data_IF_455555396295
#
_entry.id   IF_455555396295
#
_cell.length_a   1.000
_cell.length_b   1.000
_cell.length_c   1.000
_cell.angle_alpha   90.00
_cell.angle_beta   90.00
_cell.angle_gamma   90.00
#
_symmetry.space_group_name_H-M   'P 1'
#
loop_
_entity.id
_entity.type
_entity.pdbx_description
1 polymer ?
#
# COMPACT_ATOMS: atom_id res chain seq x y z
N UNK A 1 38.78 75.59 25.03
CA UNK A 1 37.00 75.94 24.60
C UNK A 1 36.29 74.83 24.07
N UNK A 2 35.73 73.99 24.62
CA UNK A 2 34.54 73.39 24.47
C UNK A 2 33.63 74.56 24.43
N UNK A 3 32.00 74.24 23.62
CA UNK A 3 31.28 73.75 23.72
C UNK A 3 30.56 73.77 22.60
N UNK A 4 29.35 72.48 22.30
CA UNK A 4 28.41 72.08 22.80
C UNK A 4 28.25 70.75 21.45
N UNK A 5 27.27 70.06 21.91
CA UNK A 5 26.16 68.95 21.13
C UNK A 5 24.86 69.19 21.25
N UNK A 6 24.19 68.85 20.43
CA UNK A 6 22.86 69.03 20.24
C UNK A 6 22.16 68.06 19.46
N UNK A 7 21.56 66.87 19.85
CA UNK A 7 20.32 66.12 19.12
C UNK A 7 19.26 66.60 20.19
N UNK A 8 18.02 67.36 19.74
CA UNK A 8 16.91 65.80 19.81
C UNK A 8 15.64 66.18 18.81
N UNK A 9 15.09 64.98 19.26
CA UNK A 9 13.26 65.17 19.15
C UNK A 9 12.70 64.74 17.77
N UNK A 10 11.20 64.09 18.21
CA UNK A 10 10.33 64.00 16.60
C UNK A 10 9.40 64.61 16.82
N UNK A 11 8.73 64.21 15.62
CA UNK A 11 7.12 64.67 15.04
C UNK A 11 6.24 63.36 14.80
N UNK A 12 4.92 63.81 15.13
CA UNK A 12 3.79 62.51 15.22
C UNK A 12 3.13 62.79 13.78
N UNK A 13 3.04 62.37 12.98
CA UNK A 13 1.71 61.40 12.45
C UNK A 13 1.33 62.73 11.41
N UNK A 14 1.00 62.26 10.42
CA UNK A 14 -0.69 62.99 9.37
C UNK A 14 -0.83 61.46 8.87
N UNK A 15 -2.08 61.41 8.94
CA UNK A 15 -2.77 60.33 8.39
C UNK A 15 -3.36 61.07 6.68
N UNK A 16 -3.40 59.54 5.78
CA UNK A 16 -4.14 59.70 4.43
C UNK A 16 -4.65 58.57 3.92
N UNK A 17 -6.04 57.80 3.86
CA UNK A 17 -6.58 56.92 4.10
C UNK A 17 -7.14 57.09 2.40
N UNK A 18 -6.81 56.35 1.45
CA UNK A 18 -7.37 56.37 0.11
C UNK A 18 -8.00 55.21 -0.42
N UNK A 19 -9.98 55.07 0.49
CA UNK A 19 -10.71 54.28 -0.17
C UNK A 19 -11.09 54.27 -0.89
N UNK A 20 -11.18 52.94 -2.11
CA UNK A 20 -12.08 52.63 -2.91
C UNK A 20 -12.98 52.02 -2.95
N UNK A 21 -14.41 52.46 -3.04
CA UNK A 21 -15.44 51.77 -2.50
C UNK A 21 -16.28 50.57 -3.84
N UNK A 22 -16.53 49.21 -3.77
CA UNK A 22 -17.23 48.98 -4.49
C UNK A 22 -18.26 48.14 -3.40
N UNK A 23 -19.67 48.99 -3.88
CA UNK A 23 -20.66 48.29 -3.17
C UNK A 23 -21.29 47.52 -4.09
N UNK A 24 -21.88 46.14 -3.40
CA UNK A 24 -22.93 45.57 -4.33
C UNK A 24 -23.50 44.57 -3.19
N UNK A 25 -24.51 45.14 -2.64
CA UNK A 25 -25.45 44.29 -1.55
C UNK A 25 -26.36 43.37 -2.14
N UNK A 26 -26.27 42.28 -1.34
CA UNK A 26 -27.57 41.19 -1.29
C UNK A 26 -27.56 40.77 0.04
N UNK A 27 -28.68 41.49 0.70
CA UNK A 27 -29.19 40.75 1.58
C UNK A 27 -29.77 39.61 1.91
N UNK A 28 -29.74 38.65 2.65
CA UNK A 28 -30.46 37.54 2.84
C UNK A 28 -30.12 37.27 4.48
N UNK A 29 -30.81 37.32 5.66
CA UNK A 29 -30.72 37.34 7.09
C UNK A 29 -30.97 35.43 7.00
N UNK A 30 -29.84 35.20 8.07
CA UNK A 30 -30.20 33.82 8.31
C UNK A 30 -28.84 33.12 9.19
N UNK A 31 -29.30 33.47 10.92
CA UNK A 31 -28.80 33.20 11.94
C UNK A 31 -27.28 32.80 12.39
N UNK A 32 -26.50 33.30 12.91
CA UNK A 32 -24.89 33.02 13.72
C UNK A 32 -25.23 31.16 13.84
N UNK A 33 -24.66 30.26 13.04
CA UNK A 33 -24.01 29.04 13.98
C UNK A 33 -22.90 28.32 13.41
N UNK A 34 -21.29 29.19 14.63
CA UNK A 34 -20.19 28.87 14.30
C UNK A 34 -19.91 27.82 14.35
N UNK A 35 -20.17 26.91 13.59
CA UNK A 35 -20.08 25.48 13.27
C UNK A 35 -18.17 24.98 12.74
N UNK A 36 -17.19 24.44 13.24
CA UNK A 36 -16.46 24.45 12.83
C UNK A 36 -16.69 23.33 11.21
N UNK A 37 -16.14 24.04 10.10
CA UNK A 37 -15.95 23.53 8.56
C UNK A 37 -16.06 21.79 9.19
N UNK A 38 -16.98 20.64 9.00
CA UNK A 38 -17.39 19.78 8.93
C UNK A 38 -16.76 19.25 7.32
N UNK A 39 -15.48 18.62 7.14
CA UNK A 39 -14.99 17.89 5.98
C UNK A 39 -16.52 17.80 5.10
N UNK A 40 -16.80 18.39 4.09
CA UNK A 40 -18.50 17.71 3.75
C UNK A 40 -18.13 16.60 3.19
N UNK A 41 -18.17 15.69 3.60
CA UNK A 41 -18.03 13.87 3.47
C UNK A 41 -19.18 13.61 2.04
N UNK A 42 -18.22 14.03 1.00
CA UNK A 42 -18.88 13.64 -0.52
C UNK A 42 -18.49 12.07 -0.76
N UNK A 43 -19.55 11.17 -0.35
CA UNK A 43 -19.33 9.84 -0.36
C UNK A 43 -19.03 9.34 -1.97
N UNK A 44 -17.98 8.95 -1.73
CA UNK A 44 -17.30 8.10 -3.29
C UNK A 44 -17.98 7.19 -3.60
N UNK A 45 -19.23 6.56 -4.05
CA UNK A 45 -19.94 5.20 -3.70
C UNK A 45 -19.96 4.62 -4.86
N UNK A 46 -18.25 4.63 -5.59
CA UNK A 46 -17.86 4.17 -7.31
C UNK A 46 -16.72 3.35 -6.64
N UNK A 47 -16.92 2.08 -6.86
CA UNK A 47 -16.17 1.01 -6.80
C UNK A 47 -14.59 1.72 -7.77
N UNK A 48 -13.43 1.16 -7.12
CA UNK A 48 -12.25 1.33 -7.54
C UNK A 48 -11.69 0.67 -7.94
N UNK A 49 -11.09 0.25 -9.32
CA UNK A 49 -9.84 -0.44 -9.83
C UNK A 49 -8.86 -0.01 -9.68
N UNK A 50 -7.72 -0.69 -8.86
CA UNK A 50 -6.46 -0.05 -8.50
C UNK A 50 -5.25 -1.18 -9.66
N UNK A 51 -4.51 -0.34 -10.14
CA UNK A 51 -3.21 -0.93 -11.22
C UNK A 51 -2.75 -2.33 -10.47
N UNK A 52 -2.80 -3.55 -11.12
CA UNK A 52 -1.80 -4.07 -10.68
C UNK A 52 -0.88 -4.76 -11.93
N UNK A 53 0.17 -4.46 -11.22
CA UNK A 53 1.60 -4.99 -12.32
C UNK A 53 1.28 -6.58 -12.89
N UNK A 54 2.05 -6.18 -14.18
CA UNK A 54 1.72 -7.59 -14.83
C UNK A 54 2.60 -8.86 -14.10
N UNK A 55 2.47 -9.48 -13.81
CA UNK A 55 3.68 -10.56 -13.28
C UNK A 55 4.22 -11.82 -13.53
N UNK A 56 5.17 -12.34 -13.93
CA UNK A 56 5.94 -13.17 -15.03
C UNK A 56 6.83 -14.61 -13.69
N UNK A 57 5.90 -15.66 -13.75
CA UNK A 57 6.25 -16.79 -13.43
C UNK A 57 7.51 -17.26 -14.05
N UNK A 58 8.40 -18.03 -13.72
CA UNK A 58 9.67 -18.59 -14.59
C UNK A 58 10.24 -19.94 -13.60
N UNK A 59 10.13 -21.23 -14.16
CA UNK A 59 10.53 -22.38 -12.84
C UNK A 59 12.24 -22.18 -13.62
N UNK A 60 12.79 -22.35 -12.20
CA UNK A 60 14.39 -22.89 -12.59
C UNK A 60 14.35 -24.17 -12.25
N UNK A 61 13.88 -24.75 -10.88
CA UNK A 61 13.89 -26.02 -10.76
C UNK A 61 12.59 -26.72 -10.18
N UNK A 62 12.70 -28.18 -11.30
CA UNK A 62 10.95 -28.60 -11.04
C UNK A 62 10.77 -29.43 -9.41
N UNK A 63 11.91 -29.62 -8.80
CA UNK A 63 12.24 -30.40 -7.63
C UNK A 63 12.00 -32.05 -7.46
N UNK A 64 11.68 -33.03 -6.68
CA UNK A 64 11.94 -34.29 -7.18
C UNK A 64 10.50 -34.97 -7.23
N UNK A 65 10.19 -36.15 -7.50
CA UNK A 65 9.20 -36.74 -8.17
C UNK A 65 8.42 -37.39 -7.01
N UNK A 66 7.12 -37.26 -7.00
CA UNK A 66 6.34 -36.93 -7.87
C UNK A 66 5.73 -35.41 -8.40
N UNK A 67 5.71 -35.00 -9.27
CA UNK A 67 5.55 -33.76 -10.11
C UNK A 67 4.19 -33.96 -10.07
N UNK A 68 3.51 -32.42 -9.79
CA UNK A 68 1.89 -32.00 -10.32
C UNK A 68 2.03 -30.60 -11.04
N UNK A 69 1.31 -30.59 -11.73
CA UNK A 69 0.68 -29.22 -12.20
C UNK A 69 0.03 -28.56 -11.31
N UNK A 70 0.33 -27.52 -10.35
CA UNK A 70 -0.52 -26.88 -9.39
C UNK A 70 -1.33 -25.74 -9.91
N UNK A 71 -2.59 -25.45 -9.93
CA UNK A 71 -3.35 -24.92 -10.71
C UNK A 71 -4.69 -24.23 -9.75
N UNK A 72 -5.43 -23.03 -9.75
CA UNK A 72 -6.41 -22.45 -8.93
C UNK A 72 -7.27 -23.40 -9.32
N UNK A 73 -8.61 -23.59 -8.32
CA UNK A 73 -9.61 -24.18 -9.26
C UNK A 73 -10.92 -23.12 -8.40
N UNK A 74 -12.18 -22.77 -9.48
CA UNK A 74 -13.89 -22.17 -8.46
C UNK A 74 -13.78 -23.13 -7.34
N UNK A 75 -14.73 -22.01 -6.42
CA UNK A 75 -14.69 -22.95 -5.11
C UNK A 75 -15.52 -22.27 -4.36
N UNK A 76 -17.42 -23.37 -4.76
CA UNK A 76 -18.21 -22.26 -4.04
C UNK A 76 -18.44 -23.20 -2.51
N UNK A 77 -17.29 -23.08 -1.79
CA UNK A 77 -16.98 -23.23 -0.18
C UNK A 77 -16.58 -21.71 0.24
N UNK A 78 -17.64 -20.96 0.85
CA UNK A 78 -16.96 -19.95 1.67
C UNK A 78 -15.59 -19.89 2.52
N UNK A 79 -14.11 -19.43 2.35
CA UNK A 79 -13.51 -18.94 3.05
C UNK A 79 -13.66 -18.04 4.03
N UNK A 80 -13.64 -17.85 5.13
CA UNK A 80 -12.64 -17.08 6.12
C UNK A 80 -11.56 -17.17 6.23
N UNK A 81 -11.10 -15.44 6.24
CA UNK A 81 -9.23 -15.74 6.39
C UNK A 81 -9.00 -13.64 6.77
N UNK A 82 -7.88 -13.87 7.80
CA UNK A 82 -7.54 -12.47 8.16
C UNK A 82 -6.00 -12.61 7.34
N UNK A 83 -6.41 -10.83 6.90
CA UNK A 83 -5.50 -10.42 6.41
C UNK A 83 -4.76 -8.59 7.66
N UNK A 84 -3.20 -9.67 7.77
CA UNK A 84 -2.93 -8.00 8.71
C UNK A 84 -1.44 -7.86 8.03
N UNK A 85 -1.32 -6.45 7.47
CA UNK A 85 -0.56 -5.60 7.77
C UNK A 85 0.27 -4.35 8.34
N UNK A 86 1.26 -4.39 8.25
CA UNK A 86 2.07 -3.27 9.34
C UNK A 86 3.08 -2.81 7.98
N UNK A 87 3.34 -1.63 8.28
CA UNK A 87 4.55 -0.94 7.35
C UNK A 87 4.85 0.44 8.55
N UNK A 88 6.95 0.07 8.61
CA UNK A 88 7.20 0.92 8.84
C UNK A 88 8.03 1.87 8.19
N UNK A 89 8.44 3.27 8.56
CA UNK A 89 8.97 4.03 7.75
C UNK A 89 9.47 4.73 8.54
N UNK A 90 10.95 4.71 8.53
CA UNK A 90 11.86 5.60 9.80
C UNK A 90 13.13 6.44 8.56
N UNK A 91 12.44 7.97 8.76
CA UNK A 91 13.07 8.94 7.56
C UNK A 91 14.31 9.31 8.25
N UNK A 92 15.28 10.46 8.34
CA UNK A 92 16.28 11.16 8.79
C UNK A 92 17.17 11.71 7.19
N UNK A 93 16.79 12.98 7.73
CA UNK A 93 17.87 14.28 6.61
C UNK A 93 18.62 14.74 7.71
N UNK A 94 20.20 14.22 6.91
CA UNK A 94 21.86 14.75 7.19
C UNK A 94 21.53 13.98 8.66
N UNK A 95 22.15 15.29 9.58
CA UNK A 95 22.33 14.53 11.05
C UNK A 95 21.21 15.19 12.18
N UNK A 96 19.91 15.28 11.62
CA UNK A 96 18.74 15.69 12.45
C UNK A 96 18.40 13.94 12.92
N UNK A 97 17.53 14.77 14.02
CA UNK A 97 16.77 13.40 14.66
C UNK A 97 15.71 12.38 13.63
N UNK A 98 15.75 11.21 13.25
CA UNK A 98 15.28 10.47 12.72
C UNK A 98 13.88 10.85 13.05
N UNK A 99 12.72 11.06 11.84
CA UNK A 99 11.39 10.96 12.06
C UNK A 99 10.91 9.80 12.09
N UNK A 100 9.50 9.54 12.61
CA UNK A 100 9.03 8.32 12.13
C UNK A 100 7.57 8.30 11.11
N UNK A 101 7.09 7.57 10.12
CA UNK A 101 6.17 8.06 9.69
C UNK A 101 5.61 6.71 9.17
N UNK A 102 6.26 5.82 9.38
CA UNK A 102 5.23 4.00 10.37
C UNK A 102 3.39 4.46 9.60
N UNK A 103 3.16 3.19 9.42
CA UNK A 103 1.18 3.80 8.93
C UNK A 103 1.07 2.24 10.00
N UNK A 104 -0.18 2.75 11.00
CA UNK A 104 -0.90 2.00 11.62
C UNK A 104 -0.78 0.60 11.42
N UNK A 105 -0.59 -0.88 12.33
CA UNK A 105 -1.06 -1.75 11.49
C UNK A 105 -2.32 -2.19 11.20
N UNK A 106 -2.78 -2.56 10.35
CA UNK A 106 -4.30 -2.89 10.42
C UNK A 106 -4.56 -4.52 10.23
N UNK A 107 -5.64 -5.00 10.92
CA UNK A 107 -6.11 -6.43 10.91
C UNK A 107 -7.50 -6.17 10.71
N UNK A 108 -7.59 -7.17 9.47
CA UNK A 108 -8.48 -7.14 8.72
C UNK A 108 -9.61 -8.39 8.31
N UNK A 109 -10.38 -9.58 9.07
CA UNK A 109 -10.94 -10.38 9.15
C UNK A 109 -11.94 -9.90 7.51
N UNK A 110 -11.88 -11.01 6.45
CA UNK A 110 -13.18 -11.13 5.22
C UNK A 110 -13.68 -12.96 5.31
N UNK A 111 -14.09 -12.46 4.09
CA UNK A 111 -14.68 -13.88 3.94
C UNK A 111 -14.76 -13.68 2.09
N UNK A 112 -14.33 -15.00 1.87
CA UNK A 112 -14.03 -14.86 0.05
C UNK A 112 -14.66 -15.84 -0.33
N UNK A 113 -14.72 -15.77 -1.44
CA UNK A 113 -15.65 -17.35 -2.65
C UNK A 113 -14.22 -16.99 -4.02
N UNK A 114 -15.02 -18.16 -4.23
CA UNK A 114 -14.23 -18.43 -6.04
C UNK A 114 -15.02 -18.63 -6.99
N UNK A 115 -15.11 -17.85 -8.56
CA UNK A 115 -16.08 -18.56 -9.39
C UNK A 115 -15.20 -17.79 -10.97
N UNK A 116 -15.52 -18.54 -11.98
CA UNK A 116 -14.82 -18.39 -13.17
C UNK A 116 -15.32 -17.58 -13.69
N UNK A 117 -14.91 -16.27 -14.71
CA UNK A 117 -15.35 -15.23 -14.95
C UNK A 117 -15.74 -15.83 -16.69
N UNK A 118 -17.09 -15.46 -16.77
CA UNK A 118 -17.94 -15.75 -18.32
C UNK A 118 -16.70 -15.53 -19.37
N UNK A 119 -16.59 -16.49 -20.31
CA UNK A 119 -15.53 -16.68 -21.33
C UNK A 119 -13.87 -16.31 -21.01
N UNK A 120 -13.30 -15.85 -20.11
CA UNK A 120 -11.96 -16.28 -20.19
C UNK A 120 -11.99 -16.97 -19.11
N UNK A 121 -10.29 -17.31 -18.93
CA UNK A 121 -9.71 -18.08 -18.34
C UNK A 121 -8.80 -17.84 -16.76
N UNK A 122 -9.59 -16.96 -16.35
CA UNK A 122 -9.62 -16.09 -15.09
C UNK A 122 -10.62 -17.12 -13.71
N UNK A 123 -10.27 -16.64 -12.80
CA UNK A 123 -10.97 -16.55 -11.60
C UNK A 123 -11.35 -15.47 -10.86
N UNK A 124 -12.70 -15.14 -10.68
CA UNK A 124 -13.27 -14.07 -9.95
C UNK A 124 -13.12 -14.41 -8.39
N UNK A 125 -12.44 -13.81 -7.57
CA UNK A 125 -12.18 -13.90 -6.11
C UNK A 125 -13.18 -12.62 -5.32
N UNK A 126 -14.55 -13.08 -4.96
CA UNK A 126 -15.32 -12.08 -4.45
C UNK A 126 -14.69 -11.72 -2.84
N UNK A 127 -14.65 -10.78 -2.22
CA UNK A 127 -14.52 -10.20 -0.59
C UNK A 127 -15.09 -9.66 -0.51
N UNK A 128 -15.89 -10.03 1.06
CA UNK A 128 -16.70 -8.82 1.68
C UNK A 128 -15.82 -8.73 3.30
N UNK A 129 -15.25 -7.40 3.00
CA UNK A 129 -14.64 -7.39 4.57
C UNK A 129 -15.54 -7.26 6.10
N UNK A 130 -14.90 -7.75 6.81
CA UNK A 130 -15.37 -7.69 8.37
C UNK A 130 -15.21 -6.14 8.97
N UNK A 131 -15.38 -6.15 10.55
CA UNK A 131 -14.84 -5.47 11.13
C UNK A 131 -13.16 -5.25 11.10
N UNK A 132 -12.86 -4.27 10.57
CA UNK A 132 -11.17 -3.80 10.63
C UNK A 132 -10.94 -3.84 11.65
N UNK A 133 -9.46 -3.69 12.15
CA UNK A 133 -8.95 -3.34 13.81
C UNK A 133 -7.81 -2.80 13.61
N UNK A 134 -7.16 -1.95 14.53
CA UNK A 134 -5.93 -0.75 14.50
C UNK A 134 -5.52 -0.33 15.94
N UNK A 135 -4.10 -0.47 16.31
CA UNK A 135 -3.85 0.36 17.26
C UNK A 135 -4.07 1.89 17.27
N UNK A 136 -4.45 2.16 16.51
CA UNK A 136 -4.13 3.35 16.14
C UNK A 136 -5.46 3.98 16.29
N UNK A 137 -5.90 4.72 17.82
CA UNK A 137 -7.33 5.58 18.31
C UNK A 137 -7.77 6.32 16.80
N UNK A 138 -6.66 7.22 16.00
CA UNK A 138 -7.39 7.78 15.19
C UNK A 138 -8.08 7.61 14.15
N UNK A 139 -7.12 6.34 13.41
CA UNK A 139 -7.76 5.39 12.39
C UNK A 139 -8.84 4.85 13.16
N UNK A 140 -8.84 3.91 14.12
CA UNK A 140 -10.01 3.05 14.77
C UNK A 140 -10.81 3.58 14.49
N UNK A 141 -11.25 5.21 15.04
CA UNK A 141 -12.03 5.59 14.95
C UNK A 141 -13.14 5.85 13.37
N UNK A 142 -12.35 5.65 12.56
CA UNK A 142 -12.82 6.11 11.06
C UNK A 142 -12.97 4.45 10.55
N UNK A 143 -12.66 3.48 10.95
CA UNK A 143 -12.62 1.84 10.73
C UNK A 143 -13.93 1.13 10.38
N UNK A 144 -14.50 1.62 11.28
CA UNK A 144 -16.36 0.71 11.98
C UNK A 144 -16.80 0.95 10.74
N UNK A 145 -17.13 1.93 9.82
CA UNK A 145 -18.07 2.20 8.51
C UNK A 145 -17.32 1.19 7.30
N UNK A 146 -16.11 0.65 7.36
CA UNK A 146 -16.02 -0.04 5.96
C UNK A 146 -16.24 -1.27 6.29
N UNK A 147 -16.96 -2.15 7.56
CA UNK A 147 -17.36 -3.30 7.60
C UNK A 147 -18.48 -3.50 6.87
N UNK A 148 -18.33 -4.56 5.67
CA UNK A 148 -19.08 -4.70 4.78
C UNK A 148 -18.49 -4.55 3.56
N UNK A 149 -17.74 -3.29 2.91
CA UNK A 149 -17.19 -3.36 1.80
C UNK A 149 -16.71 -4.56 1.27
N UNK A 150 -16.82 -4.66 -0.01
CA UNK A 150 -16.83 -5.80 -1.30
C UNK A 150 -15.63 -5.00 -1.65
N UNK A 151 -14.34 -6.61 -2.00
CA UNK A 151 -13.49 -6.16 -2.66
C UNK A 151 -13.25 -7.41 -3.75
N UNK A 152 -12.58 -7.74 -4.81
CA UNK A 152 -12.66 -8.50 -5.58
C UNK A 152 -11.16 -8.82 -6.95
N UNK A 153 -10.82 -9.75 -6.47
CA UNK A 153 -8.95 -10.32 -7.38
C UNK A 153 -9.56 -10.58 -8.51
N UNK A 154 -9.27 -10.53 -9.43
CA UNK A 154 -9.04 -11.32 -10.74
C UNK A 154 -7.75 -12.08 -10.53
N UNK A 155 -7.81 -13.36 -11.32
CA UNK A 155 -6.78 -14.36 -11.09
C UNK A 155 -6.63 -14.78 -11.79
N UNK A 156 -5.57 -15.41 -12.63
CA UNK A 156 -5.42 -16.50 -13.59
C UNK A 156 -5.40 -17.82 -12.80
N UNK A 157 -5.76 -18.70 -13.63
CA UNK A 157 -5.27 -20.20 -13.47
C UNK A 157 -3.95 -20.97 -12.76
N UNK A 158 -3.15 -19.54 -12.55
CA UNK A 158 -1.46 -20.15 -11.95
C UNK A 158 -1.49 -19.27 -10.42
N UNK A 159 -2.48 -18.20 -10.02
CA UNK A 159 -2.86 -17.27 -8.75
C UNK A 159 -1.71 -16.00 -8.93
N UNK A 160 -2.10 -15.81 -10.67
CA UNK A 160 -1.23 -14.41 -10.55
C UNK A 160 -2.49 -13.68 -10.44
N UNK A 161 -2.26 -12.48 -9.73
CA UNK A 161 -3.95 -11.64 -10.13
C UNK A 161 -3.10 -10.47 -11.24
N UNK A 162 -4.51 -9.93 -11.34
CA UNK A 162 -4.45 -9.46 -12.96
C UNK A 162 -5.29 -7.71 -12.69
N UNK A 163 -6.23 -8.30 -11.44
CA UNK A 163 -6.89 -6.78 -10.97
C UNK A 163 -6.81 -6.96 -9.78
N UNK A 164 -7.58 -5.72 -9.11
CA UNK A 164 -8.05 -5.54 -8.10
C UNK A 164 -9.09 -4.59 -8.14
N UNK A 165 -10.04 -4.68 -7.62
CA UNK A 165 -11.55 -3.80 -7.52
C UNK A 165 -12.09 -3.96 -6.01
N UNK A 166 -11.68 -1.98 -5.58
CA UNK A 166 -12.82 -2.30 -4.12
C UNK A 166 -13.28 -1.50 -4.02
N UNK A 167 -14.56 -1.99 -3.50
CA UNK A 167 -16.27 -1.30 -3.32
C UNK A 167 -16.31 -0.80 -2.13
N UNK A 168 -15.77 0.40 -1.71
CA UNK A 168 -16.18 1.23 -0.24
C UNK A 168 -17.71 1.01 -0.02
N UNK A 169 -17.91 0.82 1.49
CA UNK A 169 -19.52 1.13 2.27
C UNK A 169 -19.52 2.61 1.94
N UNK A 170 -20.44 2.99 1.85
CA UNK A 170 -20.65 4.48 1.29
C UNK A 170 -20.22 5.53 2.81
N UNK A 171 -20.41 5.17 3.97
CA UNK A 171 -20.15 5.45 4.85
C UNK A 171 -18.76 5.53 5.28
N UNK A 172 -17.63 4.84 4.59
CA UNK A 172 -16.38 4.82 4.55
C UNK A 172 -16.03 6.10 4.78
N UNK A 173 -14.92 6.69 5.53
CA UNK A 173 -13.82 7.84 5.49
C UNK A 173 -13.08 7.65 4.63
N UNK A 174 -12.42 8.63 3.64
CA UNK A 174 -11.35 8.40 2.72
C UNK A 174 -9.49 7.85 3.82
N UNK A 175 -9.44 8.43 5.00
CA UNK A 175 -8.74 7.48 5.95
C UNK A 175 -8.56 6.14 6.34
N UNK A 176 -9.72 5.68 6.13
CA UNK A 176 -10.15 4.52 6.21
C UNK A 176 -10.16 3.78 4.58
N UNK A 177 -10.82 3.96 3.65
CA UNK A 177 -10.56 3.69 3.04
C UNK A 177 -9.31 3.35 2.21
N UNK A 178 -8.50 4.62 1.94
CA UNK A 178 -6.87 4.42 1.54
C UNK A 178 -5.78 2.89 2.64
N UNK A 179 -6.38 3.25 4.17
CA UNK A 179 -5.84 2.34 4.70
C UNK A 179 -6.34 0.95 4.44
N UNK A 180 -7.41 0.43 3.81
CA UNK A 180 -7.90 -0.49 3.17
C UNK A 180 -7.32 -0.86 1.89
N UNK A 181 -7.32 0.05 1.21
CA UNK A 181 -6.80 0.36 -0.68
C UNK A 181 -4.95 -0.65 -0.48
N UNK A 182 -4.37 0.38 0.67
CA UNK A 182 -2.51 -0.21 0.71
C UNK A 182 -2.66 -1.39 1.02
N UNK A 183 -3.80 -1.91 1.97
CA UNK A 183 -3.57 -3.02 3.01
C UNK A 183 -3.74 -4.20 1.72
N UNK A 184 -5.11 -4.19 1.06
CA UNK A 184 -5.29 -5.65 -0.30
C UNK A 184 -4.18 -5.41 -1.05
N UNK A 185 -3.95 -4.02 -1.66
CA UNK A 185 -2.63 -3.76 -2.70
C UNK A 185 -1.48 -4.30 -1.95
N UNK A 186 -0.39 -4.27 -0.73
CA UNK A 186 0.56 -4.57 -0.42
C UNK A 186 0.15 -6.60 -0.16
N UNK A 187 -0.92 -7.11 0.27
CA UNK A 187 -1.16 -8.33 -0.06
C UNK A 187 -1.11 -8.81 -1.46
N UNK A 188 -1.29 -8.45 -2.72
CA UNK A 188 -1.77 -8.42 -4.21
C UNK A 188 0.22 -8.41 -4.30
N UNK A 189 1.17 -7.18 -3.79
CA UNK A 189 2.31 -7.21 -4.23
C UNK A 189 3.31 -9.10 -3.47
N UNK A 190 2.47 -9.73 -2.40
CA UNK A 190 2.83 -10.92 -1.86
C UNK A 190 2.03 -12.08 -2.37
N UNK A 191 1.46 -12.06 -3.57
CA UNK A 191 0.49 -12.86 -3.97
C UNK A 191 1.69 -14.19 -4.97
N UNK A 192 1.41 -15.48 -4.69
CA UNK A 192 2.76 -16.48 -5.38
C UNK A 192 2.36 -17.32 -6.63
N UNK A 193 2.16 -16.70 -7.78
CA UNK A 193 1.63 -17.78 -8.72
C UNK A 193 2.92 -18.94 -9.02
N UNK A 194 1.73 -20.05 -9.43
CA UNK A 194 2.45 -21.38 -9.30
C UNK A 194 3.22 -21.21 -10.79
N UNK A 195 4.04 -22.09 -11.12
CA UNK A 195 4.87 -21.90 -13.01
C UNK A 195 3.79 -23.13 -13.36
N UNK A 196 3.28 -23.29 -14.86
CA UNK A 196 2.61 -23.94 -15.44
C UNK A 196 3.24 -25.30 -15.87
N UNK A 197 4.73 -25.48 -15.33
CA UNK A 197 4.87 -26.67 -15.67
C UNK A 197 4.94 -27.33 -14.06
N UNK A 198 5.36 -28.94 -14.24
CA UNK A 198 4.64 -29.70 -12.94
C UNK A 198 6.05 -29.66 -12.16
N UNK A 199 5.59 -29.14 -10.87
CA UNK A 199 6.40 -29.23 -9.77
C UNK A 199 6.28 -30.02 -8.73
N UNK A 200 7.32 -30.47 -7.92
CA UNK A 200 7.23 -31.17 -6.88
C UNK A 200 8.32 -31.18 -5.93
N UNK A 201 7.96 -31.23 -4.21
CA UNK A 201 9.06 -31.09 -3.11
C UNK A 201 10.37 -30.60 -3.34
N UNK A 202 10.66 -29.35 -3.45
CA UNK A 202 12.24 -29.21 -3.63
C UNK A 202 11.92 -27.89 -4.84
N UNK A 203 11.00 -28.20 -5.69
CA UNK A 203 10.73 -27.27 -6.68
C UNK A 203 11.38 -25.77 -6.61
N UNK A 204 11.87 -24.99 -7.21
CA UNK A 204 12.01 -23.42 -7.02
C UNK A 204 11.54 -22.55 -8.22
N UNK A 205 10.93 -21.72 -8.32
CA UNK A 205 10.97 -20.58 -9.43
C UNK A 205 10.69 -19.24 -9.15
N UNK A 206 11.32 -18.66 -10.43
CA UNK A 206 11.08 -16.75 -9.66
C UNK A 206 9.43 -16.38 -9.93
N UNK A 207 9.20 -15.15 -9.73
CA UNK A 207 7.87 -14.27 -9.61
C UNK A 207 8.95 -12.84 -9.95
N UNK A 208 8.44 -12.41 -11.14
CA UNK A 208 9.00 -10.85 -11.59
C UNK A 208 7.89 -10.06 -11.92
N UNK A 209 7.66 -8.76 -11.03
CA UNK A 209 6.71 -7.69 -11.77
C UNK A 209 6.70 -6.28 -10.86
N UNK A 210 6.15 -5.65 -11.43
CA UNK A 210 6.81 -3.87 -10.90
C UNK A 210 6.33 -3.99 -9.61
N UNK A 211 6.62 -3.26 -9.13
CA UNK A 211 5.49 -2.49 -7.60
C UNK A 211 6.02 -0.96 -7.24
N UNK A 212 4.74 -0.37 -7.79
CA UNK A 212 4.81 1.42 -7.75
C UNK A 212 4.65 1.43 -5.96
N UNK A 213 6.18 2.05 -5.44
CA UNK A 213 5.69 2.54 -3.75
C UNK A 213 6.36 4.09 -3.80
N UNK A 214 5.77 4.95 -4.70
CA UNK A 214 6.52 6.15 -4.51
C UNK A 214 7.53 6.37 -5.85
N UNK A 215 8.21 5.00 -5.94
CA UNK A 215 9.01 4.82 -6.62
C UNK A 215 9.13 3.55 -7.72
N UNK A 216 9.17 3.50 -8.73
CA UNK A 216 9.22 2.32 -9.64
C UNK A 216 10.19 1.35 -9.23
N UNK A 217 9.74 0.21 -8.33
CA UNK A 217 10.99 -1.07 -8.20
C UNK A 217 10.85 -2.35 -8.77
N UNK A 218 11.54 -2.96 -9.72
CA UNK A 218 11.78 -4.24 -10.20
C UNK A 218 11.71 -5.31 -8.74
N UNK A 219 10.44 -5.89 -8.40
CA UNK A 219 9.97 -7.56 -7.49
C UNK A 219 10.72 -8.29 -8.10
N UNK A 220 12.20 -8.93 -7.72
CA UNK A 220 11.67 -10.35 -7.71
C UNK A 220 11.67 -11.38 -6.97
N UNK A 221 10.87 -12.45 -6.31
CA UNK A 221 10.21 -13.27 -5.38
C UNK A 221 11.17 -14.73 -5.88
N UNK A 222 11.95 -15.25 -5.48
CA UNK A 222 12.42 -16.60 -5.27
C UNK A 222 11.32 -17.52 -4.12
N UNK A 223 11.04 -18.34 -5.08
CA UNK A 223 9.67 -19.25 -4.25
C UNK A 223 10.50 -20.80 -4.28
N UNK A 224 10.42 -21.68 -3.04
CA UNK A 224 10.85 -22.68 -3.03
C UNK A 224 9.46 -24.13 -2.52
N UNK A 225 8.97 -24.85 -2.63
CA UNK A 225 8.05 -25.76 -2.83
C UNK A 225 8.71 -26.29 -1.67
N UNK A 226 8.27 -26.10 -0.11
CA UNK A 226 8.29 -27.18 0.69
C UNK A 226 7.90 -28.46 1.04
N UNK A 227 6.58 -28.67 0.68
CA UNK A 227 5.73 -29.21 1.14
C UNK A 227 4.27 -29.22 0.59
N UNK A 228 3.89 -30.73 0.09
CA UNK A 228 2.65 -30.36 -0.89
C UNK A 228 1.78 -31.54 -0.49
N UNK A 229 1.05 -31.53 1.15
CA UNK A 229 0.35 -32.71 1.87
C UNK A 229 -1.17 -32.28 1.96
N UNK A 230 -1.92 -32.79 1.26
CA UNK A 230 -3.12 -32.89 0.57
C UNK A 230 -3.41 -31.74 0.02
N UNK A 231 -2.96 -31.45 -1.35
CA UNK A 231 -3.32 -30.17 -1.99
C UNK A 231 -2.78 -28.92 -1.39
N UNK A 232 -1.95 -28.63 -0.08
CA UNK A 232 -1.97 -27.54 0.22
C UNK A 232 -0.61 -27.57 0.51
N UNK A 233 -0.21 -26.57 -0.68
CA UNK A 233 0.86 -25.96 -1.01
C UNK A 233 2.37 -25.21 0.53
N UNK A 234 2.89 -25.60 0.73
CA UNK A 234 4.17 -24.93 1.60
C UNK A 234 5.13 -23.97 0.91
N UNK A 235 5.15 -23.15 1.19
CA UNK A 235 6.10 -22.04 0.15
C UNK A 235 7.03 -21.39 0.92
N UNK A 236 8.50 -21.28 0.87
CA UNK A 236 9.25 -20.28 1.26
C UNK A 236 9.39 -19.64 0.36
N UNK A 237 9.22 -17.86 0.65
CA UNK A 237 9.38 -17.14 -0.26
C UNK A 237 10.84 -16.27 0.08
N UNK A 238 11.81 -15.99 -0.77
CA UNK A 238 12.34 -14.84 -0.54
C UNK A 238 12.48 -13.47 -1.86
N UNK A 239 12.25 -12.33 -1.44
CA UNK A 239 12.40 -11.02 -1.61
C UNK A 239 13.33 -10.68 -1.85
N UNK A 240 13.72 -10.01 -2.92
CA UNK A 240 14.86 -8.76 -3.40
C UNK A 240 14.00 -7.90 -4.63
N UNK A 241 14.54 -6.56 -3.84
CA UNK A 241 13.55 -5.70 -4.60
C UNK A 241 14.62 -4.32 -5.33
N UNK A 242 14.53 -3.80 -6.58
CA UNK A 242 15.42 -3.08 -7.06
C UNK A 242 15.21 -1.72 -7.87
N UNK A 243 15.41 -0.60 -7.49
CA UNK A 243 14.87 0.68 -8.59
C UNK A 243 14.77 0.48 -9.60
N UNK A 244 14.07 0.83 -10.92
CA UNK A 244 14.64 0.86 -11.95
C UNK A 244 14.84 2.16 -12.39
N UNK A 245 14.89 2.92 -12.22
CA UNK A 245 15.33 4.26 -12.19
C UNK A 245 16.59 4.41 -11.09
N UNK A 246 17.82 5.05 -11.24
CA UNK A 246 18.48 5.82 -10.56
C UNK A 246 18.31 6.85 -9.99
N UNK A 247 17.02 7.89 -9.89
CA UNK A 247 16.75 8.70 -9.37
C UNK A 247 15.20 8.68 -9.20
N UNK A 248 14.77 9.00 -7.69
CA UNK A 248 13.69 9.44 -7.46
C UNK A 248 13.02 10.37 -7.75
N UNK A 249 12.13 10.91 -8.07
CA UNK A 249 11.29 11.88 -9.08
C UNK A 249 10.36 11.88 -7.32
N UNK A 250 10.21 13.28 -6.83
CA UNK A 250 9.19 13.46 -5.90
C UNK A 250 7.90 13.86 -6.24
N UNK A 251 7.31 13.22 -5.60
CA UNK A 251 5.62 13.61 -5.23
C UNK A 251 5.32 14.99 -5.85
N UNK A 252 4.32 15.43 -6.17
CA UNK A 252 3.89 16.70 -6.66
C UNK A 252 4.77 17.67 -7.03
N UNK A 253 5.86 17.22 -7.71
CA UNK A 253 6.85 18.06 -8.84
C UNK A 253 7.83 18.16 -7.68
N UNK A 254 8.15 18.04 -6.41
CA UNK A 254 8.76 18.48 -5.26
C UNK A 254 10.36 18.30 -5.47
N UNK A 255 10.92 17.41 -6.75
CA UNK A 255 12.11 17.81 -6.96
C UNK A 255 12.60 16.57 -7.16
N UNK A 256 13.81 15.98 -7.56
CA UNK A 256 14.73 14.60 -7.55
C UNK A 256 15.35 14.22 -6.78
N UNK A 257 15.64 13.00 -6.22
CA UNK A 257 16.61 12.72 -5.38
C UNK A 257 17.21 11.65 -5.88
N UNK A 258 19.07 11.46 -6.18
CA UNK A 258 19.67 10.71 -6.46
C UNK A 258 19.49 9.36 -5.52
N UNK A 259 19.21 7.98 -6.04
CA UNK A 259 19.45 7.00 -4.92
C UNK A 259 20.81 6.34 -5.09
N UNK A 260 21.24 6.35 -3.77
CA UNK A 260 22.98 5.79 -3.56
C UNK A 260 22.62 4.97 -3.30
N UNK A 261 22.11 4.11 -2.29
CA UNK A 261 22.05 2.98 -2.18
C UNK A 261 20.78 2.69 -1.77
N UNK A 262 20.17 1.38 -2.34
CA UNK A 262 18.97 0.67 -2.21
C UNK A 262 19.17 -0.82 -1.70
N UNK A 263 18.65 -1.58 -0.41
CA UNK A 263 18.53 -2.43 -0.20
C UNK A 263 17.72 -2.53 0.17
N UNK A 264 16.16 -3.49 0.17
CA UNK A 264 14.93 -3.92 -0.18
C UNK A 264 15.44 -5.45 -0.06
N UNK A 265 14.98 -6.64 0.75
CA UNK A 265 14.95 -7.60 0.70
C UNK A 265 13.67 -8.26 2.01
N UNK A 266 13.43 -9.24 1.52
CA UNK A 266 12.38 -9.71 2.20
C UNK A 266 12.26 -11.65 2.64
N UNK A 267 11.59 -11.68 3.68
CA UNK A 267 11.91 -13.71 3.51
C UNK A 267 9.96 -13.72 4.41
N UNK A 268 9.86 -14.87 3.94
CA UNK A 268 8.43 -15.50 4.56
C UNK A 268 8.23 -16.88 4.65
N UNK A 269 6.69 -17.47 4.84
CA UNK A 269 6.12 -18.93 4.51
C UNK A 269 5.25 -18.62 4.06
N UNK A 270 4.42 -19.22 3.30
CA UNK A 270 3.01 -19.05 2.70
C UNK A 270 2.08 -20.36 2.79
N UNK A 271 0.78 -21.02 3.35
CA UNK A 271 0.43 -22.04 3.26
C UNK A 271 -0.49 -21.69 2.10
N UNK A 272 -0.71 -22.47 0.92
CA UNK A 272 -1.47 -22.04 -0.09
C UNK A 272 -2.31 -23.39 -0.61
N UNK A 273 -4.05 -23.47 -0.43
CA UNK A 273 -4.33 -24.29 -1.40
C UNK A 273 -5.28 -23.97 -2.42
N UNK A 274 -5.09 -24.27 -3.74
CA UNK A 274 -5.32 -24.14 -4.73
C UNK A 274 -7.03 -24.12 -4.87
N UNK A 275 -7.27 -24.66 -4.08
CA UNK A 275 -8.81 -24.84 -3.95
C UNK A 275 -9.57 -24.00 -3.09
N UNK A 276 -8.75 -22.88 -2.81
CA UNK A 276 -9.35 -21.72 -1.83
C UNK A 276 -9.09 -20.57 -2.30
N UNK A 277 -9.83 -19.90 -2.13
CA UNK A 277 -9.29 -18.05 -2.77
C UNK A 277 -8.53 -17.31 -2.34
N UNK A 278 -8.15 -17.48 -0.92
CA UNK A 278 -6.91 -16.89 -0.23
C UNK A 278 -6.48 -17.70 0.37
N UNK A 279 -4.56 -17.58 0.95
CA UNK A 279 -3.90 -18.33 0.90
C UNK A 279 -4.84 -18.94 2.62
N UNK A 280 -4.11 -19.58 3.15
CA UNK A 280 -4.61 -20.68 4.55
C UNK A 280 -3.97 -20.00 5.50
N UNK A 281 -2.64 -18.92 5.24
CA UNK A 281 -2.00 -18.40 6.32
C UNK A 281 -0.17 -18.32 5.98
N UNK A 282 0.11 -17.52 6.99
CA UNK A 282 1.74 -17.64 7.08
C UNK A 282 1.93 -15.92 6.36
N UNK A 283 3.11 -15.67 6.84
CA UNK A 283 3.72 -13.94 6.92
C UNK A 283 5.15 -14.18 6.08
N UNK A 284 4.82 -13.09 5.45
CA UNK A 284 5.98 -12.23 4.53
C UNK A 284 6.36 -11.33 4.80
N UNK A 285 7.80 -10.30 5.56
CA UNK A 285 8.21 -9.66 6.06
C UNK A 285 9.32 -8.79 4.81
N UNK A 286 8.94 -7.84 4.60
CA UNK A 286 10.17 -7.31 3.25
C UNK A 286 10.99 -5.82 4.46
N UNK A 287 12.17 -5.57 4.04
CA UNK A 287 12.57 -4.18 4.76
C UNK A 287 14.25 -4.41 4.63
N UNK A 288 14.86 -3.03 4.83
CA UNK A 288 15.79 -2.52 4.43
C UNK A 288 16.32 -0.65 4.83
N UNK A 289 17.85 -0.83 3.80
CA UNK A 289 17.59 0.69 4.18
C UNK A 289 18.35 1.03 2.65
N UNK A 290 17.53 3.05 2.67
CA UNK A 290 17.75 3.24 0.98
C UNK A 290 18.79 4.91 1.43
N UNK A 291 19.42 5.02 0.75
CA UNK A 291 19.90 6.65 1.23
C UNK A 291 19.61 7.36 -0.28
N UNK A 292 18.78 8.30 -0.37
CA UNK A 292 19.15 9.28 -1.15
C UNK A 292 19.76 10.56 -1.17
N UNK A 293 20.15 11.19 -2.39
CA UNK A 293 21.03 12.62 -2.39
C UNK A 293 20.20 13.81 -3.45
N UNK A 294 20.33 14.99 -2.97
CA UNK A 294 19.58 15.83 -3.56
C UNK A 294 20.22 16.27 -4.30
N UNK A 295 20.30 16.16 -5.87
CA UNK A 295 21.08 16.52 -6.92
C UNK A 295 21.72 18.21 -6.78
N UNK A 296 21.23 19.26 -6.14
CA UNK A 296 21.56 20.45 -6.26
C UNK A 296 22.43 21.05 -4.74
N UNK A 297 22.35 20.00 -3.83
CA UNK A 297 23.00 19.96 -2.92
C UNK A 297 23.90 19.03 -2.20
N UNK A 298 24.15 19.04 -0.76
CA UNK A 298 24.91 18.09 0.13
C UNK A 298 23.99 17.26 1.16
N UNK A 299 22.53 17.69 1.02
CA UNK A 299 21.15 17.09 1.50
C UNK A 299 21.03 15.61 1.34
N UNK A 300 21.12 14.82 2.26
CA UNK A 300 21.36 13.48 2.48
C UNK A 300 19.52 12.87 2.90
N UNK A 301 19.22 12.09 2.63
CA UNK A 301 17.53 11.45 2.75
C UNK A 301 18.01 9.65 3.24
N UNK A 302 17.81 9.56 4.60
CA UNK A 302 18.19 8.06 5.12
C UNK A 302 17.07 7.66 5.19
N UNK A 303 16.32 6.28 4.91
CA UNK A 303 14.89 6.14 5.23
C UNK A 303 15.67 4.19 5.62
N UNK A 304 14.73 3.73 6.45
CA UNK A 304 14.57 2.65 6.76
C UNK A 304 13.60 2.42 6.93
N UNK A 305 13.26 1.29 5.79
CA UNK A 305 11.66 0.50 5.42
C UNK A 305 11.37 -0.61 6.18
N UNK A 306 10.02 -1.37 6.51
CA UNK A 306 9.77 -2.23 6.74
C UNK A 306 8.28 -2.54 6.27
N UNK A 307 7.69 -3.76 5.58
CA UNK A 307 6.59 -4.03 5.45
C UNK A 307 6.00 -5.07 5.71
N UNK A 308 5.27 -5.71 6.40
CA UNK A 308 4.54 -7.27 6.84
C UNK A 308 3.50 -7.12 6.30
N UNK A 309 3.37 -8.46 5.66
CA UNK A 309 1.70 -9.10 5.39
C UNK A 309 1.95 -10.44 6.14
N UNK A 310 0.60 -10.83 6.71
CA UNK A 310 0.07 -11.78 7.19
C UNK A 310 -1.59 -12.30 6.90
N UNK A 311 -1.34 -13.88 6.77
CA UNK A 311 -2.50 -14.35 6.56
C UNK A 311 -3.00 -15.54 7.56
N UNK A 312 -3.59 -15.50 8.48
CA UNK A 312 -4.09 -16.20 9.40
C UNK A 312 -6.16 -16.80 9.12
#
# INVERSE_FOLDING_TARGET
MTPLSTRPGPCRALVAAAALSVVLAVAACGTDSDTPATEELTPSTTAVTLPVSDVTTTLVDPGAEPRAVIASAPSQDQQSATLTTESTIVQQIDAAAPQDFSTPALTMPMTATSSETEGADTLDIAMTLGAATTPDATLQASLSPTEGSSARLTTTASGAVTALTIDPSPDARDIARSAVEQALSQAVYRAVPFPAEPVGVGASWTVTQEVVSGISLKQTTTVTLKALDNGVATVDVAVEQSPEDPVWQLPDNQGTLNIESFVMTGQGELRIDPSKPLPLGGTVTVGGDQIYRDANSQTTLKQTTGNTVTWS
#
